data_IF_930794123702
#
_entry.id   IF_930794123702
#
_cell.length_a   1.000
_cell.length_b   1.000
_cell.length_c   1.000
_cell.angle_alpha   90.00
_cell.angle_beta   90.00
_cell.angle_gamma   90.00
#
_symmetry.space_group_name_H-M   'P 1'
#
loop_
_entity.id
_entity.type
_entity.pdbx_description
1 polymer ?
#
# COMPACT_ATOMS: atom_id res chain seq x y z
N UNK A 1 -14.16 39.63 30.58
CA UNK A 1 -13.06 38.55 30.11
C UNK A 1 -13.09 37.39 30.40
N UNK A 2 -13.46 36.75 29.21
CA UNK A 2 -14.09 35.52 28.97
C UNK A 2 -13.13 35.12 28.87
N UNK A 3 -12.47 34.05 29.58
CA UNK A 3 -12.35 32.81 29.49
C UNK A 3 -12.25 32.11 28.53
N UNK A 4 -11.21 31.71 27.13
CA UNK A 4 -12.10 30.42 26.75
C UNK A 4 -11.25 29.18 27.49
N UNK A 5 -12.38 28.53 27.44
CA UNK A 5 -12.21 27.15 27.69
C UNK A 5 -11.30 26.11 27.22
N UNK A 6 -9.63 26.11 28.02
CA UNK A 6 -9.19 25.05 27.72
C UNK A 6 -9.44 24.03 27.18
N UNK A 7 -9.44 23.89 25.84
CA UNK A 7 -9.19 22.28 24.77
C UNK A 7 -8.31 21.67 25.57
N UNK A 8 -8.75 20.68 26.53
CA UNK A 8 -8.11 19.15 26.97
C UNK A 8 -7.68 18.95 25.80
N UNK A 9 -6.37 17.93 25.16
CA UNK A 9 -5.95 17.36 23.88
C UNK A 9 -6.71 16.57 23.68
N UNK A 10 -6.97 15.96 22.27
CA UNK A 10 -7.79 14.61 22.30
C UNK A 10 -6.91 13.14 22.82
N UNK A 11 -7.70 12.20 23.31
CA UNK A 11 -7.26 11.20 23.76
C UNK A 11 -6.64 10.27 22.35
N UNK A 12 -5.12 9.64 22.70
CA UNK A 12 -4.28 9.33 21.12
C UNK A 12 -5.20 8.10 20.69
N UNK A 13 -6.18 7.49 21.21
CA UNK A 13 -7.49 6.71 20.32
C UNK A 13 -8.60 7.58 19.90
N UNK A 14 -8.91 8.70 20.23
CA UNK A 14 -9.66 9.67 19.38
C UNK A 14 -9.36 9.95 18.10
N UNK A 15 -7.87 10.78 18.39
CA UNK A 15 -6.55 11.05 17.20
C UNK A 15 -6.52 9.88 16.01
N UNK A 16 -6.40 8.28 16.25
CA UNK A 16 -6.19 7.65 15.70
C UNK A 16 -7.67 7.19 14.57
N UNK A 17 -8.70 7.20 15.72
CA UNK A 17 -9.46 7.42 15.06
C UNK A 17 -10.35 8.34 14.02
N UNK A 18 -10.45 9.49 14.40
CA UNK A 18 -10.38 10.48 13.38
C UNK A 18 -9.42 10.05 12.14
N UNK A 19 -7.84 9.36 12.35
CA UNK A 19 -7.45 9.82 11.16
C UNK A 19 -7.81 8.69 10.34
N UNK A 20 -8.25 7.42 10.74
CA UNK A 20 -8.70 6.28 9.57
C UNK A 20 -10.08 6.79 9.10
N UNK A 21 -10.97 8.12 9.74
CA UNK A 21 -12.18 7.83 9.08
C UNK A 21 -11.98 8.90 8.09
N UNK A 22 -10.77 10.11 8.15
CA UNK A 22 -10.17 10.70 6.70
C UNK A 22 -9.78 10.09 5.71
N UNK A 23 -8.92 9.14 6.66
CA UNK A 23 -8.43 7.68 5.07
C UNK A 23 -9.44 7.35 4.19
N UNK A 24 -10.73 6.50 5.12
CA UNK A 24 -11.49 6.35 4.30
C UNK A 24 -12.46 7.18 3.60
N UNK A 25 -12.86 8.30 4.09
CA UNK A 25 -13.65 9.32 3.54
C UNK A 25 -13.20 9.31 1.98
N UNK A 26 -11.71 10.04 2.06
CA UNK A 26 -10.94 9.94 0.63
C UNK A 26 -10.59 9.12 0.21
N UNK A 27 -11.30 7.91 0.44
CA UNK A 27 -10.74 6.43 -0.49
C UNK A 27 -12.05 6.52 -0.88
N UNK A 28 -13.39 6.32 -0.47
CA UNK A 28 -14.65 6.69 -0.69
C UNK A 28 -15.01 7.82 -1.81
N UNK A 29 -14.10 8.99 -1.70
CA UNK A 29 -15.24 9.86 -2.57
C UNK A 29 -14.07 10.24 -3.89
N UNK A 30 -12.91 9.19 -4.01
CA UNK A 30 -12.45 9.04 -5.34
C UNK A 30 -12.47 7.55 -5.57
N UNK A 31 -13.30 6.77 -5.13
CA UNK A 31 -13.26 5.52 -5.55
C UNK A 31 -13.68 5.01 -6.85
N UNK A 32 -14.50 6.08 -7.61
CA UNK A 32 -14.65 5.86 -9.00
C UNK A 32 -13.56 6.31 -9.94
N UNK A 33 -12.80 7.31 -9.32
CA UNK A 33 -11.72 8.28 -10.11
C UNK A 33 -10.22 6.91 -10.06
N UNK A 34 -10.23 6.19 -9.26
CA UNK A 34 -8.98 5.61 -9.01
C UNK A 34 -9.37 3.66 -9.60
N UNK A 35 -10.84 3.59 -9.72
CA UNK A 35 -10.88 2.60 -10.38
C UNK A 35 -10.86 2.56 -12.27
N UNK A 36 -11.42 3.96 -12.80
CA UNK A 36 -11.00 3.70 -14.13
C UNK A 36 -9.82 4.06 -14.05
N UNK A 37 -8.66 5.01 -13.40
CA UNK A 37 -7.34 4.93 -13.62
C UNK A 37 -6.77 3.83 -13.78
N UNK A 38 -7.08 3.12 -12.77
CA UNK A 38 -6.33 1.57 -12.59
C UNK A 38 -6.93 0.47 -13.49
N UNK A 39 -8.04 0.37 -14.01
CA UNK A 39 -9.09 -0.44 -14.77
C UNK A 39 -8.73 -2.07 -13.98
N UNK A 40 -8.67 -2.84 -14.96
CA UNK A 40 -8.38 -3.81 -15.02
C UNK A 40 -7.23 -4.77 -14.23
N UNK A 41 -5.96 -4.30 -14.75
CA UNK A 41 -4.65 -4.61 -14.32
C UNK A 41 -3.82 -3.87 -13.61
N UNK A 42 -4.81 -2.53 -12.96
CA UNK A 42 -3.78 -1.39 -12.33
C UNK A 42 -3.23 -0.56 -13.52
N UNK A 43 -2.62 0.68 -13.12
CA UNK A 43 -2.13 1.35 -13.61
C UNK A 43 -0.67 1.04 -13.72
N UNK A 44 0.32 1.18 -14.71
CA UNK A 44 1.47 1.14 -15.10
C UNK A 44 2.59 0.90 -14.40
N UNK A 45 2.60 1.67 -12.97
CA UNK A 45 3.38 1.47 -11.53
C UNK A 45 2.91 0.01 -11.46
N UNK A 46 1.63 -0.24 -11.03
CA UNK A 46 0.78 -1.73 -10.42
C UNK A 46 1.49 -2.30 -11.45
N UNK A 47 1.00 -2.34 -12.48
CA UNK A 47 1.51 -3.79 -13.21
C UNK A 47 2.89 -3.82 -13.84
N UNK A 48 3.29 -3.03 -14.46
CA UNK A 48 4.87 -3.11 -14.86
C UNK A 48 6.09 -2.85 -13.45
N UNK A 49 5.49 -2.83 -12.78
CA UNK A 49 6.63 -2.86 -11.58
C UNK A 49 6.36 -3.39 -10.02
N UNK A 50 4.80 -2.70 -9.24
CA UNK A 50 4.60 -2.78 -8.36
C UNK A 50 4.62 -4.91 -8.08
N UNK A 51 3.30 -5.21 -8.74
CA UNK A 51 2.75 -6.20 -8.82
C UNK A 51 3.85 -7.28 -8.94
N UNK A 52 4.77 -7.34 -10.03
CA UNK A 52 5.80 -8.50 -10.46
C UNK A 52 6.97 -8.10 -9.75
N UNK A 53 7.26 -7.28 -8.78
CA UNK A 53 7.88 -7.49 -7.65
C UNK A 53 7.51 -7.52 -6.78
N UNK A 54 6.28 -8.03 -6.16
CA UNK A 54 5.49 -8.52 -5.35
C UNK A 54 5.08 -10.11 -4.99
N UNK A 55 5.21 -10.64 -6.51
CA UNK A 55 4.87 -11.91 -7.10
C UNK A 55 6.51 -12.78 -7.00
N UNK A 56 7.84 -12.08 -7.10
CA UNK A 56 8.75 -12.80 -7.55
C UNK A 56 9.10 -12.63 -5.75
N UNK A 57 8.57 -11.76 -4.89
CA UNK A 57 9.32 -12.15 -3.88
C UNK A 57 7.86 -13.32 -2.85
N UNK A 58 6.79 -13.63 -3.20
CA UNK A 58 5.75 -14.12 -3.07
C UNK A 58 6.04 -15.71 -3.19
N UNK A 59 6.58 -16.22 -4.43
CA UNK A 59 6.99 -16.75 -5.04
C UNK A 59 5.77 -18.37 -5.20
N UNK A 60 4.95 -17.74 -5.06
CA UNK A 60 3.80 -18.81 -4.99
C UNK A 60 3.29 -19.27 -6.41
N UNK A 61 2.57 -20.59 -6.15
CA UNK A 61 1.86 -21.89 -6.86
C UNK A 61 0.73 -21.72 -7.18
N UNK A 62 0.47 -21.90 -7.99
CA UNK A 62 -1.27 -22.50 -8.21
C UNK A 62 -1.67 -23.37 -7.35
N UNK A 63 -3.02 -23.06 -7.06
CA UNK A 63 -3.11 -23.60 -5.43
C UNK A 63 -3.02 -23.10 -4.30
N UNK A 64 -2.23 -21.88 -3.99
CA UNK A 64 -2.00 -21.10 -2.84
C UNK A 64 -2.74 -20.71 -2.29
N UNK A 65 -3.36 -20.42 -0.91
CA UNK A 65 -4.30 -19.68 -0.63
C UNK A 65 -3.59 -18.16 0.21
N UNK A 66 -4.14 -17.27 -0.22
CA UNK A 66 -3.38 -15.76 0.51
C UNK A 66 -4.53 -14.58 0.63
N UNK A 67 -4.10 -13.44 1.86
CA UNK A 67 -4.75 -12.54 1.79
C UNK A 67 -4.09 -10.93 1.30
N UNK A 68 -5.01 -10.50 0.76
CA UNK A 68 -4.26 -9.18 0.32
C UNK A 68 -4.87 -8.33 0.90
N UNK A 69 -4.11 -7.10 1.50
CA UNK A 69 -4.43 -6.17 2.49
C UNK A 69 -4.53 -4.47 1.44
N UNK A 70 -5.50 -4.11 1.40
CA UNK A 70 -5.83 -2.33 0.40
C UNK A 70 -5.62 -3.31 -0.88
N UNK A 71 -6.95 -4.17 -0.78
CA UNK A 71 -6.47 -4.38 -2.83
C UNK A 71 -6.99 -3.86 -3.52
N UNK A 72 -7.77 -2.01 -2.79
CA UNK A 72 -8.37 -0.84 -4.12
C UNK A 72 -9.36 -1.85 -4.70
N UNK A 73 -9.26 -1.85 -6.34
CA UNK A 73 -10.34 -1.74 -6.95
C UNK A 73 -9.87 -3.89 -7.38
N UNK A 74 -9.09 -4.05 -6.58
CA UNK A 74 -8.95 -5.84 -6.92
C UNK A 74 -8.08 -6.17 -8.41
N UNK A 75 -7.36 -5.26 -8.72
CA UNK A 75 -6.59 -5.95 -9.93
C UNK A 75 -5.25 -6.93 -9.70
N UNK A 76 -4.86 -6.63 -8.28
CA UNK A 76 -3.89 -7.85 -8.02
C UNK A 76 -4.69 -8.88 -7.62
N UNK A 77 -5.28 -9.06 -6.77
CA UNK A 77 -6.45 -10.31 -6.66
C UNK A 77 -6.69 -11.00 -8.02
N UNK A 78 -7.63 -10.06 -8.69
CA UNK A 78 -7.95 -10.73 -10.72
C UNK A 78 -6.56 -10.85 -11.32
N UNK A 79 -5.09 -10.67 -10.96
CA UNK A 79 -3.84 -11.28 -11.23
C UNK A 79 -3.35 -12.56 -10.87
N UNK A 80 -3.38 -12.60 -9.24
CA UNK A 80 -3.52 -13.61 -9.02
C UNK A 80 -4.44 -15.18 -8.94
N UNK A 81 -5.35 -14.56 -8.90
CA UNK A 81 -6.93 -15.66 -9.08
C UNK A 81 -6.80 -16.42 -10.87
N UNK A 82 -6.05 -15.39 -11.75
CA UNK A 82 -5.90 -15.71 -12.35
C UNK A 82 -4.60 -16.88 -12.88
N UNK A 83 -3.94 -16.73 -11.99
CA UNK A 83 -2.50 -17.69 -12.09
C UNK A 83 -3.01 -18.80 -11.08
N UNK A 84 -4.61 -19.17 -10.43
CA UNK A 84 -4.98 -20.33 -9.97
C UNK A 84 -4.67 -20.47 -8.13
N UNK A 85 -4.92 -19.06 -7.84
CA UNK A 85 -4.65 -18.71 -6.14
C UNK A 85 -5.52 -18.63 -6.03
N UNK A 86 -5.77 -18.57 -4.47
CA UNK A 86 -7.02 -18.65 -3.74
C UNK A 86 -7.06 -17.25 -2.81
N UNK A 87 -7.96 -16.18 -3.24
CA UNK A 87 -7.29 -15.03 -2.69
C UNK A 87 -8.39 -14.47 -1.91
N UNK A 88 -8.49 -14.34 -0.63
CA UNK A 88 -9.08 -13.37 0.25
C UNK A 88 -8.84 -11.21 0.55
N UNK A 89 -9.41 -11.04 -0.43
CA UNK A 89 -8.75 -9.53 -1.30
C UNK A 89 -9.60 -8.67 0.06
N UNK A 90 -9.03 -7.84 0.52
CA UNK A 90 -9.27 -6.56 1.27
C UNK A 90 -8.74 -5.04 1.19
N UNK A 91 -9.84 -4.47 1.77
CA UNK A 91 -9.92 -3.13 1.59
C UNK A 91 -10.72 -2.15 2.43
N UNK A 92 -10.05 -1.24 3.07
CA UNK A 92 -11.33 -0.34 4.38
C UNK A 92 -12.49 -0.19 3.46
N UNK A 93 -12.64 0.22 1.91
CA UNK A 93 -13.22 1.13 1.16
C UNK A 93 -14.18 0.04 0.40
N UNK A 94 -15.94 -0.04 1.38
CA UNK A 94 -16.85 -0.64 0.72
C UNK A 94 -17.31 0.13 -0.92
N UNK A 95 -16.37 0.88 -1.29
CA UNK A 95 -17.42 1.54 -2.98
C UNK A 95 -16.00 0.85 -3.73
N UNK A 96 -14.45 0.55 -3.27
CA UNK A 96 -13.43 0.24 -4.37
C UNK A 96 -13.56 -1.34 -4.44
N UNK A 97 -14.51 -1.83 -3.09
CA UNK A 97 -14.82 -3.50 -3.06
C UNK A 97 -16.09 -3.23 -4.12
N UNK A 98 -17.03 -3.10 -4.39
CA UNK A 98 -17.78 -2.44 -5.32
C UNK A 98 -17.65 -2.59 -6.51
N UNK A 99 -16.15 -2.32 -6.51
CA UNK A 99 -15.76 -1.89 -8.17
C UNK A 99 -15.05 -3.13 -8.49
N UNK A 100 -13.84 -3.89 -7.94
CA UNK A 100 -13.47 -4.80 -7.47
C UNK A 100 -14.15 -6.31 -7.65
N UNK A 101 -15.42 -5.95 -7.33
CA UNK A 101 -16.42 -7.15 -7.52
C UNK A 101 -16.98 -7.68 -9.02
N UNK A 102 -17.69 -6.35 -9.20
CA UNK A 102 -17.73 -5.70 -10.52
C UNK A 102 -16.79 -6.12 -11.94
N UNK A 103 -15.71 -5.59 -11.78
CA UNK A 103 -14.44 -5.83 -12.22
C UNK A 103 -13.98 -7.48 -12.42
N UNK A 104 -14.27 -8.17 -11.40
CA UNK A 104 -14.39 -9.85 -11.33
C UNK A 104 -15.29 -10.59 -11.93
N UNK A 105 -16.39 -10.25 -12.03
CA UNK A 105 -17.88 -10.52 -12.63
C UNK A 105 -17.56 -10.26 -14.29
N UNK A 106 -17.09 -9.30 -15.05
CA UNK A 106 -17.02 -9.53 -16.13
C UNK A 106 -15.78 -10.05 -16.74
N UNK A 107 -14.95 -10.66 -15.80
CA UNK A 107 -13.84 -11.72 -16.50
C UNK A 107 -14.47 -13.04 -17.11
N UNK A 108 -14.50 -13.57 -18.73
CA UNK A 108 -15.49 -14.65 -18.96
C UNK A 108 -13.90 -16.01 -18.93
N UNK A 109 -13.13 -15.37 -18.71
CA UNK A 109 -12.04 -16.69 -18.42
C UNK A 109 -11.79 -17.56 -17.17
N UNK A 110 -12.12 -18.49 -16.81
CA UNK A 110 -11.89 -19.51 -15.47
C UNK A 110 -12.34 -18.93 -14.16
N UNK A 111 -13.37 -19.95 -13.34
CA UNK A 111 -14.03 -19.66 -11.93
C UNK A 111 -12.71 -19.20 -11.40
N UNK A 112 -12.41 -17.79 -11.01
CA UNK A 112 -11.38 -17.08 -10.26
C UNK A 112 -11.69 -17.00 -8.32
N UNK A 113 -11.21 -17.90 -7.81
CA UNK A 113 -11.52 -17.68 -6.67
C UNK A 113 -10.98 -16.70 -5.57
N UNK A 114 -12.23 -15.53 -5.18
CA UNK A 114 -11.33 -14.40 -5.52
C UNK A 114 -12.84 -14.36 -4.23
N UNK A 115 -12.45 -13.46 -3.20
CA UNK A 115 -13.10 -13.21 -1.90
C UNK A 115 -13.21 -11.71 -1.65
N UNK A 116 -13.77 -10.94 -1.47
CA UNK A 116 -13.81 -9.24 -1.25
C UNK A 116 -14.23 -9.30 0.08
N UNK A 117 -14.18 -8.40 0.48
CA UNK A 117 -14.55 -8.37 2.39
C UNK A 117 -13.81 -6.37 2.61
N UNK A 118 -14.62 -5.73 3.39
CA UNK A 118 -14.04 -4.69 4.07
C UNK A 118 -13.35 -4.99 5.58
N UNK A 119 -12.39 -4.68 5.40
CA UNK A 119 -11.33 -4.97 6.69
C UNK A 119 -10.90 -3.74 6.66
N UNK A 120 -10.65 -3.21 7.94
CA UNK A 120 -9.55 -2.18 8.66
C UNK A 120 -8.34 -2.94 8.85
N UNK A 121 -7.30 -2.78 8.30
CA UNK A 121 -6.29 -4.00 8.46
C UNK A 121 -5.21 -3.18 9.71
N UNK A 122 -5.87 -2.35 10.47
CA UNK A 122 -5.33 -1.29 11.67
C UNK A 122 -6.11 -1.62 12.50
N UNK A 123 -6.84 -2.61 12.77
CA UNK A 123 -7.60 -4.04 13.44
C UNK A 123 -7.55 -5.10 13.23
N UNK A 124 -6.37 -5.39 14.49
CA UNK A 124 -6.23 -7.18 14.75
C UNK A 124 -7.15 -8.06 14.15
N UNK A 125 -8.42 -7.53 14.91
CA UNK A 125 -9.50 -8.68 15.09
C UNK A 125 -10.06 -9.01 13.59
N UNK A 126 -10.25 -7.93 12.97
CA UNK A 126 -10.96 -7.44 11.91
C UNK A 126 -10.16 -8.48 10.77
N UNK A 127 -9.01 -8.63 11.10
CA UNK A 127 -8.04 -9.60 10.70
C UNK A 127 -8.18 -11.28 10.70
N UNK A 128 -8.14 -10.91 11.83
CA UNK A 128 -8.58 -12.64 12.28
C UNK A 128 -10.35 -13.02 11.96
N UNK A 129 -10.83 -12.38 11.32
CA UNK A 129 -12.19 -12.76 11.26
C UNK A 129 -12.41 -13.01 9.61
N UNK A 130 -11.02 -13.04 9.15
CA UNK A 130 -10.76 -13.35 7.44
C UNK A 130 -10.46 -14.68 7.55
N UNK A 131 -9.94 -15.38 8.85
CA UNK A 131 -9.71 -16.52 9.03
C UNK A 131 -7.98 -17.09 8.32
N UNK A 132 -8.08 -18.21 7.81
CA UNK A 132 -6.49 -19.08 7.79
C UNK A 132 -6.36 -20.19 8.13
N UNK A 133 -5.59 -20.99 7.81
CA UNK A 133 -3.96 -20.54 7.48
C UNK A 133 -3.83 -19.81 6.36
N UNK A 134 -3.12 -18.87 5.76
CA UNK A 134 -2.76 -18.39 4.55
C UNK A 134 -1.30 -18.73 4.01
N UNK A 135 -1.10 -19.33 3.09
CA UNK A 135 0.48 -19.43 2.61
C UNK A 135 1.04 -18.06 2.28
N UNK A 136 0.51 -17.18 1.69
CA UNK A 136 0.83 -15.75 2.26
C UNK A 136 -0.22 -14.42 2.87
N UNK A 137 0.49 -13.46 2.55
CA UNK A 137 -0.41 -12.13 2.88
C UNK A 137 0.39 -11.27 1.35
N UNK A 138 0.07 -10.12 1.10
CA UNK A 138 0.55 -9.39 0.46
C UNK A 138 -0.39 -7.60 0.87
N UNK A 139 0.64 -6.79 0.74
CA UNK A 139 -0.08 -5.08 0.82
C UNK A 139 0.93 -4.04 -0.10
N UNK A 140 0.40 -4.16 -1.30
CA UNK A 140 0.90 -3.71 -2.32
C UNK A 140 0.39 -1.81 -2.03
N UNK A 141 1.16 -1.14 -1.74
CA UNK A 141 0.97 0.70 -1.39
C UNK A 141 0.10 1.15 -0.58
N UNK A 142 -0.51 0.03 0.72
CA UNK A 142 -1.97 0.41 1.35
C UNK A 142 -1.18 1.14 2.37
N UNK A 143 0.21 0.32 3.39
CA UNK A 143 0.60 0.75 4.14
C UNK A 143 0.83 2.34 4.68
N UNK A 144 1.48 3.30 3.44
CA UNK A 144 1.21 4.43 3.41
C UNK A 144 0.22 5.19 3.52
N UNK A 145 -1.25 4.90 3.76
CA UNK A 145 -2.38 5.59 4.00
C UNK A 145 -2.76 4.97 5.22
N UNK A 146 -2.00 3.49 6.68
CA UNK A 146 -2.45 3.20 7.52
C UNK A 146 -1.58 4.05 8.82
N UNK A 147 -2.16 4.73 9.41
CA UNK A 147 -1.84 5.39 10.67
C UNK A 147 -1.20 4.55 11.90
N UNK A 148 -1.21 3.06 11.64
CA UNK A 148 -1.18 2.05 12.34
C UNK A 148 -0.76 0.84 11.79
N UNK A 149 0.51 0.23 11.83
CA UNK A 149 0.61 -0.57 11.21
C UNK A 149 0.79 -1.97 12.18
N UNK A 150 1.13 -2.00 13.12
CA UNK A 150 1.14 -3.06 14.57
C UNK A 150 0.06 -3.85 14.37
N UNK A 151 -1.34 -3.66 13.95
CA UNK A 151 -1.96 -4.32 13.97
C UNK A 151 -2.10 -5.58 12.65
N UNK A 152 -1.80 -4.74 11.73
CA UNK A 152 -1.67 -5.31 10.65
C UNK A 152 -1.15 -6.64 10.73
N UNK A 153 0.69 -6.52 11.19
CA UNK A 153 1.54 -7.15 11.05
C UNK A 153 1.29 -8.65 12.07
N UNK A 154 0.83 -7.97 13.51
CA UNK A 154 0.22 -8.88 13.92
C UNK A 154 -0.87 -9.67 13.48
N UNK A 155 -1.88 -8.84 13.14
CA UNK A 155 -2.67 -9.79 12.51
C UNK A 155 -2.16 -11.10 11.57
N UNK A 156 -1.47 -10.55 10.12
CA UNK A 156 -0.88 -11.21 9.45
C UNK A 156 0.00 -12.29 9.77
N UNK A 157 0.73 -12.01 11.18
CA UNK A 157 1.52 -13.23 11.60
C UNK A 157 0.70 -14.10 12.58
N UNK A 158 -0.55 -13.95 12.63
CA UNK A 158 -1.12 -14.90 13.07
C UNK A 158 -1.60 -16.07 12.51
N UNK A 159 -2.69 -15.16 10.80
CA UNK A 159 -3.23 -15.95 9.97
C UNK A 159 -2.38 -16.37 8.97
N UNK A 160 -0.95 -16.55 8.98
CA UNK A 160 -0.09 -16.61 8.15
C UNK A 160 0.03 -18.31 8.32
N UNK A 161 0.45 -19.35 7.49
CA UNK A 161 1.15 -20.35 7.89
C UNK A 161 2.60 -20.38 8.60
N UNK A 162 3.02 -21.40 9.71
CA UNK A 162 3.92 -21.45 9.44
C UNK A 162 5.10 -21.46 8.22
N UNK A 163 6.35 -20.57 8.24
CA UNK A 163 6.81 -20.62 7.02
C UNK A 163 6.48 -19.31 5.98
N UNK A 164 4.87 -19.21 5.86
CA UNK A 164 4.22 -18.21 5.27
C UNK A 164 4.75 -16.64 4.93
N UNK A 165 4.49 -16.05 3.92
CA UNK A 165 5.26 -15.17 3.53
C UNK A 165 4.54 -13.93 3.89
N UNK A 166 4.81 -12.72 3.97
CA UNK A 166 3.91 -11.51 4.08
C UNK A 166 5.01 -10.47 2.99
N UNK A 167 4.32 -9.92 1.60
CA UNK A 167 5.23 -8.85 1.03
C UNK A 167 4.65 -7.91 1.04
N UNK A 168 5.03 -6.93 1.70
CA UNK A 168 4.54 -5.29 1.66
C UNK A 168 5.15 -4.34 0.48
N UNK A 169 5.26 -3.89 -0.66
CA UNK A 169 5.13 -2.83 -1.25
C UNK A 169 4.69 -1.71 -1.36
N UNK A 170 5.59 -0.85 -1.02
CA UNK A 170 5.61 0.81 -0.61
C UNK A 170 6.00 1.81 -1.29
N UNK A 171 5.86 3.02 -1.18
CA UNK A 171 7.11 3.64 -1.51
C UNK A 171 8.16 4.21 -0.76
N UNK A 172 9.34 4.29 -0.93
CA UNK A 172 10.68 4.51 -0.65
C UNK A 172 10.81 5.58 0.30
N UNK A 173 10.59 4.94 1.79
CA UNK A 173 10.79 6.50 2.77
C UNK A 173 11.73 7.38 2.85
N UNK A 174 12.86 6.63 2.58
CA UNK A 174 14.21 7.77 2.09
C UNK A 174 14.36 9.18 1.01
N UNK A 175 13.36 8.06 -0.10
CA UNK A 175 13.43 9.09 -1.45
C UNK A 175 12.10 9.51 -1.40
N UNK A 176 10.96 8.48 -1.41
CA UNK A 176 9.73 9.08 -1.96
C UNK A 176 8.80 9.42 -0.83
N UNK A 177 8.71 9.76 0.40
CA UNK A 177 8.17 10.23 1.41
C UNK A 177 8.92 10.99 2.20
N UNK A 178 10.13 11.31 2.06
CA UNK A 178 10.78 11.99 3.01
C UNK A 178 11.11 13.36 3.60
N UNK A 179 9.70 14.32 2.84
CA UNK A 179 9.57 15.72 2.58
C UNK A 179 11.02 16.21 1.90
N UNK A 180 11.24 15.55 0.50
CA UNK A 180 12.78 15.85 -0.22
C UNK A 180 11.78 17.00 -1.04
N UNK A 181 13.16 17.60 -1.52
CA UNK A 181 12.78 18.72 -2.46
C UNK A 181 13.78 17.94 -3.95
N UNK A 182 13.00 18.16 -5.40
CA UNK A 182 13.74 18.19 -6.15
C UNK A 182 14.66 18.40 -6.82
N UNK A 183 16.12 18.38 -7.05
CA UNK A 183 17.33 19.24 -7.51
C UNK A 183 17.64 19.06 -9.02
N UNK A 184 17.22 20.16 -9.50
CA UNK A 184 17.56 19.92 -11.00
C UNK A 184 18.73 20.13 -11.47
N UNK A 185 19.89 19.24 -12.15
CA UNK A 185 20.76 19.74 -12.85
C UNK A 185 21.16 20.96 -13.40
N UNK A 186 22.28 21.62 -12.78
CA UNK A 186 22.37 23.04 -13.10
C UNK A 186 23.28 23.36 -14.59
N UNK A 187 23.72 22.17 -15.26
CA UNK A 187 24.06 22.13 -16.86
C UNK A 187 24.04 20.59 -17.00
N UNK A 188 23.89 21.03 -18.56
CA UNK A 188 24.14 19.52 -19.36
C UNK A 188 25.05 18.80 -19.27
N UNK A 189 24.56 17.46 -18.93
CA UNK A 189 25.31 16.25 -18.47
C UNK A 189 25.48 16.23 -16.93
N UNK A 190 24.79 17.22 -16.20
CA UNK A 190 25.19 16.76 -14.47
C UNK A 190 23.97 16.04 -13.94
N UNK A 191 23.97 14.63 -13.07
CA UNK A 191 22.64 14.35 -12.91
C UNK A 191 21.64 15.42 -11.78
N UNK A 192 20.75 15.07 -11.88
CA UNK A 192 19.83 15.36 -11.06
C UNK A 192 19.42 14.73 -9.46
N UNK A 193 19.22 15.56 -9.09
CA UNK A 193 18.94 14.88 -7.22
C UNK A 193 17.95 15.13 -6.15
N UNK A 194 18.30 14.40 -5.32
CA UNK A 194 17.25 14.91 -4.21
C UNK A 194 17.26 15.53 -3.03
N UNK A 195 16.90 16.81 -2.40
CA UNK A 195 17.43 17.05 -1.39
C UNK A 195 16.63 16.73 0.06
N UNK A 196 16.95 15.84 1.05
CA UNK A 196 16.37 14.96 1.98
C UNK A 196 16.10 15.85 2.94
N UNK A 197 14.50 16.19 3.66
CA UNK A 197 14.19 17.33 4.89
C UNK A 197 14.05 16.57 6.31
N UNK A 198 13.36 15.51 6.06
CA UNK A 198 12.40 14.56 7.65
C UNK A 198 12.34 13.56 7.64
N UNK A 199 13.49 12.84 6.70
CA UNK A 199 13.21 11.42 7.25
C UNK A 199 12.80 10.64 8.95
N UNK A 200 13.90 11.30 9.63
CA UNK A 200 13.34 10.63 10.71
C UNK A 200 12.39 11.12 11.44
N UNK A 201 11.14 12.38 10.90
CA UNK A 201 9.67 12.34 12.20
C UNK A 201 8.74 11.78 11.28
N UNK A 202 7.93 11.48 12.33
CA UNK A 202 6.81 11.31 11.65
C UNK A 202 5.78 12.18 11.76
N UNK A 203 5.27 11.95 10.48
CA UNK A 203 4.04 13.09 9.62
C UNK A 203 3.19 12.83 8.94
N UNK A 204 1.84 12.64 9.17
CA UNK A 204 0.83 13.22 8.14
C UNK A 204 1.27 14.03 6.99
N UNK A 205 0.57 13.80 5.66
CA UNK A 205 0.43 14.72 4.67
C UNK A 205 -0.57 14.40 3.62
N UNK A 206 -0.84 15.41 2.82
CA UNK A 206 -2.05 14.96 2.09
C UNK A 206 -1.40 15.66 0.54
N UNK A 207 -1.31 14.03 -0.17
CA UNK A 207 -1.16 14.25 -1.59
C UNK A 207 -2.24 13.89 -2.46
N UNK A 208 -2.12 14.29 -3.97
CA UNK A 208 -2.80 13.77 -5.03
C UNK A 208 -1.63 12.59 -6.31
N UNK A 209 -2.12 11.86 -6.41
CA UNK A 209 -1.24 11.36 -7.27
C UNK A 209 -1.63 11.49 -8.93
N UNK A 210 -2.45 12.55 -9.35
CA UNK A 210 -2.99 12.78 -10.59
C UNK A 210 -3.80 14.10 -10.32
N UNK A 211 -3.66 15.26 -10.48
CA UNK A 211 -4.45 16.73 -10.76
C UNK A 211 -5.69 16.78 -11.16
N UNK A 212 -5.95 15.46 -11.65
CA UNK A 212 -7.24 15.06 -12.27
C UNK A 212 -8.38 15.00 -11.11
N UNK A 213 -8.00 14.49 -9.75
CA UNK A 213 -7.95 14.37 -8.40
C UNK A 213 -8.59 15.27 -7.59
N UNK A 214 -10.14 15.18 -7.05
CA UNK A 214 -10.89 15.88 -6.61
C UNK A 214 -10.63 16.07 -5.05
N UNK A 215 -9.73 15.56 -4.47
CA UNK A 215 -9.55 15.44 -3.14
C UNK A 215 -8.40 14.60 -3.07
N UNK A 216 -7.57 14.88 -2.42
CA UNK A 216 -6.23 14.41 -1.70
C UNK A 216 -6.59 12.93 -1.06
N UNK A 217 -5.51 12.18 -0.99
CA UNK A 217 -5.11 11.20 0.08
C UNK A 217 -4.47 11.51 1.43
N UNK A 218 -4.28 11.12 2.31
CA UNK A 218 -3.93 11.18 3.62
C UNK A 218 -2.81 9.90 3.53
N UNK A 219 -1.32 10.42 3.46
CA UNK A 219 -0.28 9.96 3.41
C UNK A 219 0.44 9.49 4.87
N UNK A 220 1.01 8.58 4.98
CA UNK A 220 1.84 9.07 6.53
C UNK A 220 3.23 8.33 6.16
N UNK A 221 4.20 9.44 6.50
CA UNK A 221 5.43 8.75 6.71
C UNK A 221 6.33 8.84 7.69
N UNK A 222 6.63 7.56 7.69
CA UNK A 222 7.69 7.18 8.66
C UNK A 222 8.90 6.15 8.07
N UNK A 223 9.99 6.80 8.86
CA UNK A 223 11.62 6.13 8.47
C UNK A 223 11.64 4.70 8.44
N UNK A 224 12.33 3.97 7.65
CA UNK A 224 12.43 2.55 7.91
C UNK A 224 12.43 1.72 9.36
N UNK A 225 13.05 2.12 9.95
CA UNK A 225 13.35 2.08 11.35
C UNK A 225 12.36 1.61 11.89
N UNK A 226 11.12 2.06 11.74
CA UNK A 226 9.90 2.62 12.42
C UNK A 226 8.70 1.58 11.63
N UNK A 227 9.00 1.49 9.74
CA UNK A 227 8.29 0.81 9.68
C UNK A 227 8.91 -0.67 10.03
N UNK A 228 9.98 -1.13 9.76
CA UNK A 228 10.07 -2.58 10.14
C UNK A 228 10.06 -3.02 11.62
N UNK A 229 10.11 -1.85 12.32
CA UNK A 229 10.20 -2.20 13.85
C UNK A 229 8.89 -2.62 14.05
N UNK A 230 7.64 -2.33 13.51
CA UNK A 230 6.43 -2.85 13.70
C UNK A 230 5.98 -4.43 13.21
N UNK A 231 6.33 -4.86 12.19
CA UNK A 231 6.98 -6.13 12.01
C UNK A 231 7.93 -6.85 12.55
N UNK A 232 8.94 -6.18 13.23
CA UNK A 232 9.69 -6.75 14.19
C UNK A 232 9.29 -7.79 15.60
N UNK A 233 8.58 -6.58 15.94
CA UNK A 233 7.93 -6.52 17.12
C UNK A 233 6.52 -7.38 17.07
N UNK A 234 5.99 -7.36 15.90
CA UNK A 234 5.00 -8.93 15.22
C UNK A 234 5.83 -10.28 15.31
N UNK A 235 7.06 -9.98 15.32
CA UNK A 235 7.38 -11.72 15.08
C UNK A 235 8.08 -12.14 14.05
N UNK A 236 7.80 -11.06 12.88
CA UNK A 236 8.29 -11.54 11.17
C UNK A 236 9.66 -11.05 11.45
N UNK A 237 10.39 -11.75 10.19
CA UNK A 237 11.77 -11.94 9.86
C UNK A 237 11.43 -11.18 8.88
N UNK A 238 11.88 -10.29 8.21
CA UNK A 238 12.80 -9.69 6.75
C UNK A 238 13.56 -10.63 6.37
N UNK A 239 13.68 -11.39 4.98
CA UNK A 239 14.28 -12.32 4.41
C UNK A 239 14.67 -11.88 2.82
N UNK A 240 13.78 -10.97 2.53
CA UNK A 240 13.68 -10.29 0.99
C UNK A 240 13.80 -8.67 1.05
N UNK A 241 13.88 -8.06 -0.19
CA UNK A 241 14.13 -6.53 -0.45
C UNK A 241 14.28 -6.78 -1.34
N UNK A 242 13.91 -5.70 -2.39
CA UNK A 242 13.53 -5.25 -3.50
C UNK A 242 13.73 -3.57 -3.53
N UNK A 243 14.52 -2.94 -3.92
CA UNK A 243 14.25 -1.54 -4.53
C UNK A 243 13.77 -0.83 -5.58
N UNK A 244 12.97 -0.69 -5.61
CA UNK A 244 12.11 -0.33 -7.69
C UNK A 244 12.35 1.18 -7.74
N UNK A 245 12.56 0.92 -8.97
CA UNK A 245 12.63 1.97 -10.21
C UNK A 245 11.23 2.70 -10.49
N UNK A 246 11.40 3.80 -11.06
CA UNK A 246 9.85 4.27 -11.62
C UNK A 246 9.84 2.85 -13.07
N UNK A 247 8.88 2.36 -13.72
CA UNK A 247 8.63 2.00 -14.84
C UNK A 247 9.06 2.97 -16.44
N UNK A 248 9.64 1.74 -17.01
CA UNK A 248 10.20 2.27 -18.34
C UNK A 248 9.23 3.11 -19.22
N UNK A 249 8.36 3.39 -19.48
CA UNK A 249 7.47 4.25 -20.26
C UNK A 249 6.04 4.81 -19.29
N UNK A 250 6.49 5.78 -18.82
CA UNK A 250 5.43 6.11 -17.37
C UNK A 250 4.21 7.16 -18.08
N UNK A 251 3.06 7.10 -17.83
CA UNK A 251 1.79 7.75 -18.45
C UNK A 251 2.17 9.51 -18.64
N UNK A 252 2.05 9.72 -19.99
CA UNK A 252 2.21 11.27 -21.08
C UNK A 252 1.97 12.35 -20.27
N UNK A 253 0.88 12.58 -18.97
CA UNK A 253 0.85 13.36 -18.08
C UNK A 253 1.81 13.74 -16.65
N UNK A 254 2.32 12.63 -16.21
CA UNK A 254 3.29 12.55 -15.06
C UNK A 254 4.46 13.10 -15.90
N UNK A 255 5.11 13.99 -15.87
CA UNK A 255 6.53 14.49 -15.78
C UNK A 255 7.06 14.27 -14.34
N UNK A 256 6.98 12.77 -13.93
CA UNK A 256 7.44 12.61 -12.62
C UNK A 256 9.45 12.96 -12.50
N UNK A 257 9.30 13.47 -11.50
CA UNK A 257 10.75 13.49 -11.37
C UNK A 257 11.74 12.71 -11.27
N UNK A 258 11.32 11.28 -11.15
CA UNK A 258 11.55 9.70 -11.21
C UNK A 258 12.41 9.70 -11.86
N UNK A 259 11.83 9.78 -13.44
CA UNK A 259 12.31 9.54 -14.58
C UNK A 259 13.73 10.29 -14.89
N UNK A 260 13.50 11.40 -14.01
CA UNK A 260 15.09 12.52 -14.25
C UNK A 260 16.05 11.80 -13.09
N UNK A 261 15.24 10.57 -12.27
CA UNK A 261 16.48 9.82 -11.42
C UNK A 261 16.33 8.36 -11.77
N UNK A 262 16.67 7.76 -12.61
CA UNK A 262 16.75 6.28 -12.86
C UNK A 262 16.97 5.74 -11.42
N UNK A 263 18.20 6.35 -11.12
CA UNK A 263 19.53 5.17 -9.94
C UNK A 263 18.18 5.49 -8.70
N UNK A 264 17.89 6.16 -8.58
CA UNK A 264 17.31 6.32 -7.19
C UNK A 264 15.67 5.43 -6.96
N UNK A 265 15.34 4.84 -6.06
CA UNK A 265 14.68 3.74 -6.20
C UNK A 265 13.04 4.67 -5.44
N UNK A 266 11.84 4.45 -6.41
CA UNK A 266 10.42 5.26 -5.88
C UNK A 266 9.87 4.29 -4.86
N UNK A 267 10.49 3.32 -4.65
CA UNK A 267 9.60 2.39 -4.22
C UNK A 267 10.13 1.33 -3.28
N UNK A 268 10.12 0.44 -2.69
CA UNK A 268 10.70 -0.84 -2.03
C UNK A 268 9.66 -1.66 -1.80
N UNK A 269 9.90 -3.12 -1.81
CA UNK A 269 9.48 -4.01 -1.60
C UNK A 269 9.78 -4.90 -0.79
N UNK A 270 9.25 -5.45 0.38
CA UNK A 270 10.04 -6.10 1.29
C UNK A 270 8.79 -7.79 1.90
N UNK A 271 10.10 -8.58 1.99
CA UNK A 271 9.49 -10.21 2.36
C UNK A 271 9.65 -10.19 3.66
N UNK A 272 8.94 -11.05 4.42
CA UNK A 272 8.85 -11.27 5.70
C UNK A 272 8.44 -12.38 5.78
N UNK A 273 8.92 -13.33 6.57
CA UNK A 273 8.72 -14.59 7.17
C UNK A 273 7.96 -14.93 8.65
N UNK A 274 7.24 -15.68 8.55
CA UNK A 274 6.45 -16.39 9.73
C UNK A 274 7.66 -17.46 10.31
N UNK A 275 8.68 -16.84 10.87
CA UNK A 275 9.18 -18.29 11.30
C UNK A 275 8.69 -18.75 12.94
#
# INVERSE_FOLDING_TARGET
MSSEPNQTPPDADSEIAQLRQQVLNGWESEADFFDERWGDQGDEFHHGVFAPAAERLLGLEAGARLIEFACGNGAFARRLGRQGMSVVATDLSPALLAHAERRTETISDQAVDISYRTVDATDERAILNCGGPFDAAVCIMGVMSMPLLRPMFGGARRVLRPRGAFVVVTLHPAYATSGYTFAKAESDGEPHGLTIHRYLSRYATHGVTNTAQKQPQVYFHRPMSELLGDAFASGLVLDGMEELPAPEQPMAEAKLIWNMLPEIPMAVALRFRRM
#
